data_IF_298152596445
#
_entry.id   IF_298152596445
#
_cell.length_a   1.000
_cell.length_b   1.000
_cell.length_c   1.000
_cell.angle_alpha   90.00
_cell.angle_beta   90.00
_cell.angle_gamma   90.00
#
_symmetry.space_group_name_H-M   'P 1'
#
loop_
_entity.id
_entity.type
_entity.pdbx_description
1 polymer ?
#
# COMPACT_ATOMS: atom_id res chain seq x y z
N UNK A 1 -23.77 -8.94 -13.33
CA UNK A 1 -21.95 -8.84 -13.37
C UNK A 1 -21.46 -7.92 -13.20
N UNK A 2 -21.89 -6.40 -13.57
CA UNK A 2 -21.18 -5.61 -13.44
C UNK A 2 -20.62 -4.85 -12.22
N UNK A 3 -21.72 -4.89 -11.50
CA UNK A 3 -21.51 -4.38 -10.22
C UNK A 3 -21.21 -5.16 -9.39
N UNK A 4 -20.98 -6.37 -9.28
CA UNK A 4 -20.32 -7.48 -8.30
C UNK A 4 -18.80 -7.44 -8.56
N UNK A 5 -18.38 -6.89 -10.09
CA UNK A 5 -16.68 -7.03 -10.23
C UNK A 5 -16.11 -5.46 -9.31
N UNK A 6 -17.63 -4.53 -9.56
CA UNK A 6 -17.19 -2.75 -9.30
C UNK A 6 -16.66 -3.17 -7.69
N UNK A 7 -17.48 -4.15 -6.92
CA UNK A 7 -17.61 -4.18 -5.68
C UNK A 7 -15.84 -4.48 -4.72
N UNK A 8 -15.40 -5.79 -5.99
CA UNK A 8 -14.59 -6.89 -5.82
C UNK A 8 -13.01 -6.11 -5.71
N UNK A 9 -13.08 -4.49 -6.68
CA UNK A 9 -12.02 -4.30 -7.47
C UNK A 9 -10.67 -3.58 -5.83
N UNK A 10 -11.75 -2.90 -5.33
CA UNK A 10 -11.04 -2.01 -3.82
C UNK A 10 -9.97 -3.29 -3.08
N UNK A 11 -10.22 -4.60 -3.07
CA UNK A 11 -9.91 -5.40 -1.59
C UNK A 11 -8.68 -6.04 -3.24
N UNK A 12 -8.62 -6.20 -4.24
CA UNK A 12 -7.93 -6.77 -5.01
C UNK A 12 -6.68 -5.59 -5.04
N UNK A 13 -7.10 -4.49 -4.80
CA UNK A 13 -6.24 -3.49 -5.14
C UNK A 13 -5.03 -3.15 -4.26
N UNK A 14 -6.05 -2.83 -2.93
CA UNK A 14 -5.53 -3.34 -1.52
C UNK A 14 -4.67 -4.34 -0.94
N UNK A 15 -4.86 -5.31 -1.48
CA UNK A 15 -4.25 -7.01 -1.43
C UNK A 15 -2.90 -6.93 -2.27
N UNK A 16 -3.18 -6.28 -3.44
CA UNK A 16 -2.05 -5.64 -4.41
C UNK A 16 -1.26 -4.99 -3.96
N UNK A 17 -1.41 -3.64 -3.33
CA UNK A 17 -0.50 -3.01 -2.51
C UNK A 17 0.14 -3.57 -1.24
N UNK A 18 -0.71 -4.05 -0.30
CA UNK A 18 0.14 -4.44 0.85
C UNK A 18 0.72 -5.76 0.47
N UNK A 19 0.50 -6.69 -0.32
CA UNK A 19 1.36 -7.80 -0.93
C UNK A 19 2.59 -7.70 -1.37
N UNK A 20 2.19 -6.10 -2.58
CA UNK A 20 3.40 -5.94 -2.90
C UNK A 20 4.89 -5.43 -1.82
N UNK A 21 4.09 -4.31 -0.48
CA UNK A 21 5.21 -3.98 0.31
C UNK A 21 5.74 -5.57 1.20
N UNK A 22 4.70 -6.55 1.02
CA UNK A 22 5.56 -7.52 2.12
C UNK A 22 6.60 -8.66 1.25
N UNK A 23 6.19 -8.52 -0.57
CA UNK A 23 7.34 -8.69 -0.92
C UNK A 23 8.70 -8.23 -1.17
N UNK A 24 8.68 -6.88 -1.23
CA UNK A 24 9.69 -6.53 -1.53
C UNK A 24 10.58 -6.14 -0.39
N UNK A 25 10.15 -5.64 0.93
CA UNK A 25 10.48 -5.24 2.25
C UNK A 25 11.35 -7.01 2.47
N UNK A 26 10.13 -8.07 2.50
CA UNK A 26 10.35 -8.85 3.11
C UNK A 26 11.46 -10.36 2.75
N UNK A 27 11.13 -10.54 1.36
CA UNK A 27 11.92 -11.21 0.95
C UNK A 27 12.81 -10.76 0.21
N UNK A 28 12.41 -9.82 -0.91
CA UNK A 28 13.07 -9.10 -2.24
C UNK A 28 14.50 -8.73 -1.57
N UNK A 29 14.55 -7.53 -0.94
CA UNK A 29 15.41 -6.73 0.07
C UNK A 29 16.30 -8.05 0.79
N UNK A 30 16.09 -8.95 1.67
CA UNK A 30 17.02 -9.47 2.29
C UNK A 30 17.78 -10.23 1.19
N UNK A 31 16.86 -11.18 0.18
CA UNK A 31 17.35 -11.78 -0.75
C UNK A 31 18.56 -11.19 -1.74
N UNK A 32 18.76 -9.56 -2.14
CA UNK A 32 19.31 -9.07 -2.65
C UNK A 32 20.55 -8.80 -1.42
N UNK A 33 20.91 -8.66 -0.46
CA UNK A 33 21.47 -8.76 0.59
C UNK A 33 22.64 -9.92 0.71
N UNK A 34 21.76 -11.34 0.54
CA UNK A 34 21.95 -12.53 0.46
C UNK A 34 23.14 -13.02 -0.75
N UNK A 35 22.58 -12.36 -1.74
CA UNK A 35 23.08 -13.12 -3.01
C UNK A 35 24.33 -11.93 -3.78
N UNK A 36 23.91 -10.61 -3.60
CA UNK A 36 24.89 -10.15 -4.55
C UNK A 36 26.31 -9.92 -2.90
N UNK A 37 27.42 -9.36 -4.16
CA UNK A 37 28.63 -9.50 -4.01
C UNK A 37 28.76 -8.39 -2.87
N UNK A 38 28.29 -7.27 -2.93
CA UNK A 38 28.47 -5.89 -2.01
C UNK A 38 27.22 -5.52 -1.54
N UNK A 39 27.39 -4.96 -0.04
CA UNK A 39 26.19 -4.18 0.60
C UNK A 39 25.76 -3.34 -0.18
N UNK A 40 27.19 -2.50 -0.61
CA UNK A 40 26.97 -1.09 -1.75
C UNK A 40 25.55 -1.17 -2.48
N UNK A 41 25.96 -2.39 -3.34
CA UNK A 41 25.34 -2.42 -4.75
C UNK A 41 24.07 -3.17 -4.19
N UNK A 42 23.86 -4.05 -3.08
CA UNK A 42 22.10 -4.46 -2.89
C UNK A 42 21.64 -2.97 -2.01
N UNK A 43 22.71 -2.47 -1.50
CA UNK A 43 21.76 -1.00 -1.59
C UNK A 43 21.22 -0.08 -2.51
N UNK A 44 22.09 -0.23 -3.10
CA UNK A 44 21.93 0.66 -4.84
C UNK A 44 20.25 -0.20 -5.45
N UNK A 45 20.44 -1.57 -5.53
CA UNK A 45 19.03 -2.13 -5.87
C UNK A 45 18.24 -1.96 -4.91
N UNK A 46 18.59 -2.13 -3.77
CA UNK A 46 17.20 -1.34 -2.94
C UNK A 46 16.69 -0.71 -2.86
N UNK A 47 17.49 0.60 -3.27
CA UNK A 47 16.54 1.77 -3.25
C UNK A 47 15.75 1.57 -4.78
N UNK A 48 16.62 1.49 -6.17
CA UNK A 48 15.41 1.40 -7.05
C UNK A 48 14.13 0.17 -6.74
N UNK A 49 14.31 -0.49 -6.41
CA UNK A 49 13.06 -1.65 -5.91
C UNK A 49 12.03 -0.26 -4.97
N UNK A 50 12.56 0.38 -4.27
CA UNK A 50 11.58 0.99 -3.08
C UNK A 50 11.20 1.85 -4.08
N UNK A 51 11.87 2.09 -5.19
CA UNK A 51 11.57 3.72 -6.15
C UNK A 51 10.13 2.81 -6.98
N UNK A 52 10.41 1.91 -7.32
CA UNK A 52 9.57 1.50 -8.48
C UNK A 52 7.81 0.99 -7.27
N UNK A 53 7.94 0.64 -6.39
CA UNK A 53 7.19 0.34 -5.05
C UNK A 53 6.05 1.49 -4.84
N UNK A 54 7.06 2.85 -4.64
CA UNK A 54 6.63 4.11 -4.29
C UNK A 54 5.54 4.74 -5.31
N UNK A 55 5.93 3.91 -6.63
CA UNK A 55 5.20 4.53 -8.23
C UNK A 55 3.61 3.06 -7.94
N UNK A 56 4.23 1.70 -7.54
CA UNK A 56 3.04 0.89 -7.37
C UNK A 56 2.20 1.50 -6.26
N UNK A 57 2.79 2.03 -4.91
CA UNK A 57 1.47 2.36 -4.02
C UNK A 57 1.07 3.55 -4.21
N UNK A 58 1.46 4.67 -5.32
CA UNK A 58 0.78 5.34 -5.90
C UNK A 58 -0.36 5.12 -6.60
N UNK A 59 0.00 4.64 -7.54
CA UNK A 59 -0.98 3.95 -8.55
C UNK A 59 -1.93 3.50 -7.59
N UNK A 60 -2.01 2.26 -6.79
CA UNK A 60 -2.87 1.24 -5.95
C UNK A 60 -3.44 2.51 -5.30
N UNK A 61 -3.15 3.69 -4.58
CA UNK A 61 -3.89 5.07 -3.82
C UNK A 61 -4.78 5.39 -4.56
N UNK A 62 -4.48 5.81 -5.82
CA UNK A 62 -4.80 6.82 -7.02
C UNK A 62 -6.36 5.86 -7.36
N UNK A 63 -5.93 4.60 -7.64
CA UNK A 63 -6.77 4.20 -8.10
C UNK A 63 -8.15 3.73 -6.62
N UNK A 64 -7.85 3.35 -5.63
CA UNK A 64 -8.59 3.18 -4.66
C UNK A 64 -9.35 4.56 -4.01
N UNK A 65 -8.54 5.54 -4.35
CA UNK A 65 -9.37 7.07 -4.36
C UNK A 65 -10.43 6.68 -5.60
N UNK A 66 -10.15 6.90 -6.63
CA UNK A 66 -11.29 6.97 -7.60
C UNK A 66 -12.40 6.02 -7.52
N UNK A 67 -12.38 4.59 -7.35
CA UNK A 67 -13.10 3.81 -6.36
C UNK A 67 -14.05 4.31 -5.20
N UNK A 68 -13.29 5.08 -4.52
CA UNK A 68 -14.01 5.38 -3.36
C UNK A 68 -15.10 6.31 -3.87
N UNK A 69 -15.34 7.20 -4.64
CA UNK A 69 -16.50 8.30 -5.22
C UNK A 69 -17.20 7.28 -6.19
N UNK A 70 -18.87 7.14 -5.86
CA UNK A 70 -19.50 6.57 -6.86
C UNK A 70 -20.38 7.85 -7.51
N UNK A 71 -20.30 7.39 -9.13
CA UNK A 71 -20.45 8.39 -10.23
C UNK A 71 -21.29 8.91 -9.84
N UNK A 72 -22.35 9.07 -8.99
CA UNK A 72 -23.53 9.98 -8.93
C UNK A 72 -24.25 10.30 -7.46
N UNK A 73 -23.14 10.38 -6.35
CA UNK A 73 -23.90 10.11 -5.05
C UNK A 73 -22.76 11.76 -4.61
N UNK A 74 -23.24 12.06 -3.54
CA UNK A 74 -22.32 13.31 -3.00
C UNK A 74 -21.74 12.63 -1.97
N UNK A 75 -21.90 11.33 -1.12
CA UNK A 75 -21.53 10.78 0.19
C UNK A 75 -20.61 9.56 -0.84
N UNK A 76 -19.41 9.41 -0.01
CA UNK A 76 -18.49 8.40 -0.34
C UNK A 76 -18.98 7.11 -0.07
N UNK A 77 -18.32 6.00 -0.46
CA UNK A 77 -18.65 4.64 0.29
C UNK A 77 -18.31 4.66 2.10
N UNK A 78 -18.86 4.01 2.93
CA UNK A 78 -18.08 4.31 4.60
C UNK A 78 -17.10 3.31 4.22
N UNK A 79 -16.53 2.28 4.09
CA UNK A 79 -14.95 1.87 4.24
C UNK A 79 -14.21 2.99 3.12
N UNK A 80 -14.48 3.94 2.49
CA UNK A 80 -13.40 4.73 2.31
C UNK A 80 -13.22 6.16 3.15
N UNK A 81 -14.22 6.40 3.43
CA UNK A 81 -14.35 7.24 4.82
C UNK A 81 -13.11 7.07 5.86
N UNK A 82 -13.71 5.58 5.93
CA UNK A 82 -12.61 5.23 7.33
C UNK A 82 -10.88 4.74 6.59
N UNK A 83 -11.13 4.55 5.33
CA UNK A 83 -9.47 3.97 4.53
C UNK A 83 -8.64 5.20 4.22
N UNK A 84 -9.53 6.41 3.89
CA UNK A 84 -9.35 7.42 3.58
C UNK A 84 -7.69 8.21 3.73
N UNK A 85 -7.89 8.27 5.26
CA UNK A 85 -6.82 8.70 6.26
C UNK A 85 -5.02 7.67 5.95
N UNK A 86 -5.73 6.73 5.78
CA UNK A 86 -4.86 5.62 6.08
C UNK A 86 -3.84 5.49 4.24
N UNK A 87 -5.11 5.86 3.62
CA UNK A 87 -4.71 5.64 2.06
C UNK A 87 -3.80 7.39 1.21
N UNK A 88 -4.25 8.72 2.14
CA UNK A 88 -3.30 9.57 1.63
C UNK A 88 -2.19 9.40 3.10
N UNK A 89 -2.37 9.15 4.46
CA UNK A 89 -0.87 8.63 4.87
C UNK A 89 -0.35 7.61 4.20
N UNK A 90 -0.46 6.55 3.39
CA UNK A 90 0.52 5.66 2.99
C UNK A 90 1.22 6.09 1.79
N UNK A 91 -0.26 6.96 1.39
CA UNK A 91 0.82 7.69 -0.24
C UNK A 91 1.81 8.77 0.23
N UNK A 92 1.51 9.06 1.25
CA UNK A 92 2.37 10.84 2.02
C UNK A 92 3.75 9.97 2.26
N UNK A 93 3.67 8.88 3.04
CA UNK A 93 4.67 8.13 3.45
C UNK A 93 5.43 7.73 2.50
N UNK A 94 4.92 7.41 0.93
CA UNK A 94 6.03 6.61 -0.05
C UNK A 94 6.38 7.46 -0.14
N UNK A 95 5.68 8.62 -0.64
CA UNK A 95 6.40 9.58 -1.58
C UNK A 95 7.92 10.25 -0.22
N UNK A 96 7.35 10.75 0.65
CA UNK A 96 8.52 11.18 1.72
C UNK A 96 9.80 10.34 1.68
N UNK A 97 9.39 9.00 1.94
CA UNK A 97 10.35 7.80 1.72
C UNK A 97 11.33 7.97 0.71
N UNK A 98 10.74 8.10 -0.72
CA UNK A 98 11.32 8.20 -1.93
C UNK A 98 12.38 9.38 -2.12
N UNK A 99 11.64 10.40 -1.51
CA UNK A 99 12.38 12.04 -1.96
C UNK A 99 13.22 12.70 -0.95
N UNK A 100 12.80 12.39 0.19
CA UNK A 100 13.25 12.39 1.55
C UNK A 100 14.09 11.61 2.28
N UNK A 101 14.22 10.61 2.35
CA UNK A 101 15.06 9.51 3.24
C UNK A 101 16.32 8.34 1.77
N UNK A 102 15.45 8.41 0.85
CA UNK A 102 16.20 7.41 -0.36
C UNK A 102 17.91 8.65 -0.74
N UNK A 103 17.30 9.28 -1.26
CA UNK A 103 18.80 9.87 -1.47
C UNK A 103 19.32 10.06 -0.43
N UNK A 104 19.23 10.57 1.02
CA UNK A 104 20.39 10.68 1.65
C UNK A 104 20.84 9.22 2.14
N UNK A 105 20.10 8.31 2.18
CA UNK A 105 20.57 7.08 2.19
C UNK A 105 21.68 6.42 1.71
N UNK A 106 21.54 6.80 0.42
CA UNK A 106 22.49 6.92 -0.60
C UNK A 106 24.10 7.40 -0.72
N UNK A 107 23.14 9.01 -0.26
CA UNK A 107 24.52 9.72 -0.36
C UNK A 107 25.05 9.76 1.22
N UNK A 108 24.95 8.54 1.89
CA UNK A 108 25.76 7.65 3.02
C UNK A 108 26.10 8.77 4.40
N UNK A 109 25.30 9.84 4.46
CA UNK A 109 24.83 10.63 5.68
C UNK A 109 24.44 9.96 6.06
N UNK A 110 25.07 9.91 7.69
CA UNK A 110 24.22 9.38 8.71
C UNK A 110 23.69 7.79 8.73
N UNK A 111 24.06 7.32 7.78
CA UNK A 111 23.26 6.13 7.15
C UNK A 111 22.53 5.18 8.07
N UNK A 112 22.63 5.22 9.68
CA UNK A 112 22.00 4.59 10.53
C UNK A 112 20.77 5.33 11.15
N UNK A 113 20.62 6.51 10.89
CA UNK A 113 19.82 7.59 11.18
C UNK A 113 18.40 7.36 10.18
N UNK A 114 19.05 7.39 8.55
CA UNK A 114 18.35 7.57 7.35
C UNK A 114 17.36 6.16 7.26
N UNK A 115 18.44 5.40 7.66
CA UNK A 115 18.11 3.88 7.44
C UNK A 115 16.55 3.32 8.48
N UNK A 116 16.91 3.93 9.67
CA UNK A 116 15.75 3.73 10.47
C UNK A 116 14.57 4.29 10.55
N UNK A 117 15.12 5.45 10.18
CA UNK A 117 13.84 6.57 9.49
C UNK A 117 13.21 5.61 8.50
N UNK A 118 14.02 5.49 7.58
CA UNK A 118 12.47 4.88 6.17
C UNK A 118 12.29 3.37 6.82
N UNK A 119 12.79 2.11 7.47
CA UNK A 119 12.25 1.74 8.01
C UNK A 119 11.30 1.61 8.87
N UNK A 120 11.19 3.31 9.57
CA UNK A 120 9.53 3.21 10.23
C UNK A 120 9.01 3.36 9.95
N UNK A 121 9.24 4.50 8.37
CA UNK A 121 8.55 4.91 7.29
C UNK A 121 7.74 4.03 6.27
N UNK A 122 8.79 2.67 6.39
CA UNK A 122 8.07 1.51 5.39
C UNK A 122 6.89 0.82 6.12
N UNK A 123 7.80 0.96 7.74
CA UNK A 123 6.32 -0.39 8.41
C UNK A 123 5.18 0.55 8.83
N UNK A 124 5.04 2.00 8.97
CA UNK A 124 3.76 2.71 8.93
C UNK A 124 3.44 2.05 7.75
N UNK A 125 3.41 2.36 6.77
CA UNK A 125 2.87 2.22 5.17
C UNK A 125 2.43 1.07 5.01
N UNK A 126 3.64 0.21 5.14
CA UNK A 126 2.92 -1.72 5.69
C UNK A 126 1.61 -1.37 6.69
N UNK A 127 1.29 -1.02 7.79
CA UNK A 127 0.12 -1.04 8.19
C UNK A 127 -0.79 -0.31 8.19
N UNK A 128 -1.00 0.58 7.22
CA UNK A 128 -1.65 1.89 6.89
C UNK A 128 -2.07 0.74 5.54
N UNK A 129 -1.32 0.17 4.67
CA UNK A 129 -1.96 -0.26 3.68
C UNK A 129 -2.66 -1.96 4.13
N UNK A 130 -2.24 -2.53 5.35
CA UNK A 130 -3.18 -3.47 5.95
C UNK A 130 -4.48 -3.41 6.06
N UNK A 131 -4.11 -1.93 6.90
CA UNK A 131 -5.53 -1.67 7.42
C UNK A 131 -6.54 -1.25 6.56
N UNK A 132 -6.15 -0.83 5.40
CA UNK A 132 -7.15 -0.25 4.22
C UNK A 132 -7.40 -2.06 3.46
N UNK A 133 -6.71 -2.68 3.42
CA UNK A 133 -6.91 -3.85 2.94
C UNK A 133 -8.21 -5.21 4.24
N UNK A 134 -7.84 -4.84 5.18
CA UNK A 134 -8.93 -4.99 6.31
C UNK A 134 -10.17 -4.56 6.33
N UNK A 135 -10.42 -3.04 6.05
CA UNK A 135 -11.58 -2.76 5.84
C UNK A 135 -12.45 -2.95 4.24
N UNK A 136 -11.43 -2.95 3.57
CA UNK A 136 -12.30 -3.55 2.31
C UNK A 136 -12.57 -4.66 2.10
N UNK A 137 -11.92 -5.64 3.26
CA UNK A 137 -12.56 -7.06 3.39
C UNK A 137 -13.87 -7.30 4.26
N UNK A 138 -13.89 -6.36 5.53
CA UNK A 138 -15.13 -6.25 6.28
C UNK A 138 -16.63 -5.94 5.47
N UNK A 139 -16.29 -5.03 4.47
CA UNK A 139 -17.51 -4.69 4.33
C UNK A 139 -17.57 -5.02 3.18
N UNK A 140 -17.10 -5.74 2.38
CA UNK A 140 -17.40 -7.56 1.30
C UNK A 140 -18.15 -8.17 2.22
N UNK A 141 -17.60 -8.90 3.29
CA UNK A 141 -18.58 -9.89 4.22
C UNK A 141 -19.98 -9.19 4.30
N UNK A 142 -20.20 -7.86 4.76
CA UNK A 142 -20.99 -7.11 5.08
C UNK A 142 -22.55 -6.88 3.89
N UNK A 143 -21.93 -6.88 2.83
CA UNK A 143 -22.43 -6.77 1.97
C UNK A 143 -23.18 -8.31 1.51
N UNK A 144 -22.17 -9.10 1.70
CA UNK A 144 -22.42 -10.46 1.03
C UNK A 144 -23.54 -11.35 1.71
N UNK A 145 -23.35 -11.12 3.20
CA UNK A 145 -24.24 -11.04 4.57
C UNK A 145 -25.70 -11.05 4.45
N UNK A 146 -25.95 -9.44 3.83
CA UNK A 146 -27.32 -8.74 3.74
C UNK A 146 -27.97 -9.58 2.21
N UNK A 147 -26.99 -9.91 1.34
CA UNK A 147 -27.99 -10.39 -0.22
C UNK A 147 -28.06 -11.70 0.12
N UNK A 148 -27.57 -12.63 1.10
CA UNK A 148 -28.19 -13.82 1.47
C UNK A 148 -29.53 -13.76 2.23
N UNK A 149 -29.66 -13.23 3.05
CA UNK A 149 -30.61 -12.68 3.93
C UNK A 149 -31.74 -12.45 3.16
N UNK A 150 -31.88 -11.66 2.00
CA UNK A 150 -32.51 -11.32 1.20
C UNK A 150 -33.40 -12.17 0.29
N UNK A 151 -32.64 -13.35 -0.27
CA UNK A 151 -32.73 -14.31 -0.96
C UNK A 151 -33.41 -15.65 -0.04
N UNK A 152 -33.42 -15.32 1.26
CA UNK A 152 -33.76 -16.41 2.15
C UNK A 152 -35.39 -15.92 3.22
N UNK A 153 -35.70 -14.50 2.53
CA UNK A 153 -37.08 -13.87 3.38
C UNK A 153 -37.81 -13.65 2.28
#
# INVERSE_FOLDING_TARGET
MQQAMRQRLPVVVAALWWGSLSTIGFLVVPMLFANLPSPSLAGNMAAKLFAAQTWVAVVCCLVLLALSRPRNAVAQYPWAQAAMLFILGGLLLALLNQFGVAPRIVARQDLRLWHSVGTVMYALQWCCALAVFWQTLRHHNVTAGVAVASVDA
#
